data_IF_694944375263
#
_entry.id   IF_694944375263
#
_cell.length_a   1.000
_cell.length_b   1.000
_cell.length_c   1.000
_cell.angle_alpha   90.00
_cell.angle_beta   90.00
_cell.angle_gamma   90.00
#
_symmetry.space_group_name_H-M   'P 1'
#
loop_
_entity.id
_entity.type
_entity.pdbx_description
1 polymer ?
#
# COMPACT_ATOMS: atom_id res chain seq x y z
N UNK A 1 -3.53 -12.46 -26.65
CA UNK A 1 -4.34 -11.46 -25.75
C UNK A 1 -4.47 -10.53 -27.06
N UNK A 2 -5.79 -9.91 -26.92
CA UNK A 2 -5.89 -8.61 -28.08
C UNK A 2 -5.74 -7.67 -28.21
N UNK A 3 -5.13 -6.53 -29.15
CA UNK A 3 -5.20 -5.31 -28.77
C UNK A 3 -5.98 -4.34 -28.12
N UNK A 4 -7.36 -4.85 -27.91
CA UNK A 4 -8.32 -4.49 -26.97
C UNK A 4 -7.78 -4.75 -25.43
N UNK A 5 -7.50 -5.82 -24.88
CA UNK A 5 -6.92 -6.31 -23.75
C UNK A 5 -5.79 -5.61 -23.32
N UNK A 6 -4.88 -5.60 -23.81
CA UNK A 6 -3.33 -4.34 -23.73
C UNK A 6 -4.02 -3.43 -23.51
N UNK A 7 -5.05 -2.41 -24.45
CA UNK A 7 -5.12 -1.15 -23.98
C UNK A 7 -5.83 -0.77 -23.04
N UNK A 8 -6.84 -1.95 -22.53
CA UNK A 8 -7.17 -1.97 -21.38
C UNK A 8 -6.29 -1.96 -19.84
N UNK A 9 -5.50 -2.82 -19.74
CA UNK A 9 -4.55 -2.83 -19.01
C UNK A 9 -3.64 -2.13 -18.84
N UNK A 10 -3.66 -1.26 -19.83
CA UNK A 10 -2.31 0.08 -20.16
C UNK A 10 -2.99 0.90 -19.46
N UNK A 11 -4.34 0.83 -19.23
CA UNK A 11 -5.58 1.94 -18.87
C UNK A 11 -5.41 1.97 -17.58
N UNK A 12 -5.63 0.55 -16.91
CA UNK A 12 -5.19 0.44 -15.28
C UNK A 12 -4.16 0.33 -14.22
N UNK A 13 -3.15 -0.01 -15.35
CA UNK A 13 -2.04 -0.06 -14.70
C UNK A 13 -1.74 1.54 -14.61
N UNK A 14 -1.98 2.93 -15.59
CA UNK A 14 -1.73 4.36 -15.51
C UNK A 14 -2.66 4.74 -14.86
N UNK A 15 -3.76 4.16 -14.52
CA UNK A 15 -4.86 4.70 -13.16
C UNK A 15 -4.21 3.99 -11.51
N UNK A 16 -3.96 3.21 -11.72
CA UNK A 16 -3.30 2.27 -10.51
C UNK A 16 -1.60 3.29 -9.80
N UNK A 17 -1.09 3.77 -11.00
CA UNK A 17 0.12 4.40 -10.63
C UNK A 17 -0.59 6.37 -10.28
N UNK A 18 -1.15 6.22 -10.84
CA UNK A 18 -1.54 7.69 -10.28
C UNK A 18 -2.51 7.86 -9.28
N UNK A 19 -3.23 6.76 -8.80
CA UNK A 19 -3.41 6.38 -7.59
C UNK A 19 -2.27 6.16 -6.24
N UNK A 20 -1.50 5.53 -6.84
CA UNK A 20 -0.58 5.50 -5.94
C UNK A 20 0.38 6.66 -5.78
N UNK A 21 0.61 7.59 -6.50
CA UNK A 21 1.27 8.98 -6.44
C UNK A 21 0.16 9.92 -5.65
N UNK A 22 -1.01 9.60 -5.23
CA UNK A 22 -1.95 10.56 -4.46
C UNK A 22 -1.52 9.93 -3.29
N UNK A 23 -1.84 8.72 -2.79
CA UNK A 23 -1.21 8.08 -1.77
C UNK A 23 -0.04 8.68 -0.94
N UNK A 24 1.52 8.18 -1.42
CA UNK A 24 2.77 8.71 -1.47
C UNK A 24 2.69 10.20 -1.17
N UNK A 25 1.61 11.38 -1.91
CA UNK A 25 2.03 12.34 -1.40
C UNK A 25 1.14 12.59 -0.15
N UNK A 26 0.01 12.02 0.16
CA UNK A 26 -0.88 12.15 1.43
C UNK A 26 0.19 11.51 2.57
N UNK A 27 1.06 10.44 2.62
CA UNK A 27 1.59 10.18 2.76
C UNK A 27 3.13 10.98 3.75
N UNK A 28 3.74 11.94 2.65
CA UNK A 28 4.38 12.93 2.41
C UNK A 28 3.67 13.77 3.51
N UNK A 29 2.65 14.46 3.18
CA UNK A 29 2.31 15.40 3.79
C UNK A 29 1.36 15.09 5.18
N UNK A 30 1.54 13.65 5.60
CA UNK A 30 0.83 13.00 6.65
C UNK A 30 1.91 14.08 7.98
N UNK A 31 0.91 14.60 8.90
CA UNK A 31 1.29 15.05 10.37
C UNK A 31 1.13 14.21 11.57
N UNK A 32 1.93 14.30 12.19
CA UNK A 32 2.10 13.18 13.44
C UNK A 32 1.06 13.57 14.46
N UNK A 33 0.72 14.40 14.93
CA UNK A 33 0.04 15.14 15.67
C UNK A 33 -1.77 14.86 14.75
N UNK A 34 -2.86 14.07 15.74
CA UNK A 34 -4.31 14.83 14.98
C UNK A 34 -4.68 16.22 14.76
N UNK A 35 -5.42 16.33 14.03
CA UNK A 35 -6.04 17.57 13.28
C UNK A 35 -7.32 17.43 14.79
N UNK A 36 -7.55 18.92 14.96
CA UNK A 36 -8.67 18.76 16.25
C UNK A 36 -10.29 17.82 15.79
N UNK A 37 -10.54 17.57 16.80
CA UNK A 37 -11.85 16.82 16.93
C UNK A 37 -11.52 15.59 16.45
N UNK A 38 -10.27 15.11 15.97
CA UNK A 38 -9.79 13.47 15.57
C UNK A 38 -9.24 12.78 17.09
N UNK A 39 -9.98 11.81 16.91
CA UNK A 39 -9.34 10.72 17.78
C UNK A 39 -8.27 10.17 17.38
N UNK A 40 -6.76 10.17 18.50
CA UNK A 40 -5.41 9.62 18.62
C UNK A 40 -5.47 8.76 17.70
N UNK A 41 -6.27 7.43 18.28
CA UNK A 41 -6.41 6.36 17.66
C UNK A 41 -6.78 6.21 16.00
N UNK A 42 -7.77 6.97 15.91
CA UNK A 42 -8.57 7.47 14.42
C UNK A 42 -7.89 7.63 13.50
N UNK A 43 -6.93 8.41 13.54
CA UNK A 43 -6.02 9.33 12.81
C UNK A 43 -4.77 8.15 12.85
N UNK A 44 -4.22 7.65 13.48
CA UNK A 44 -3.34 6.66 13.18
C UNK A 44 -3.76 5.37 12.47
N UNK A 45 -5.08 4.83 12.68
CA UNK A 45 -5.80 3.74 12.31
C UNK A 45 -5.87 4.24 10.29
N UNK A 46 -6.41 6.05 10.40
CA UNK A 46 -6.36 6.24 8.75
C UNK A 46 -4.87 5.68 8.01
N UNK A 47 -4.00 6.33 8.98
CA UNK A 47 -2.52 6.54 8.27
C UNK A 47 -2.11 4.65 7.91
N UNK A 48 -2.71 3.85 8.89
CA UNK A 48 -2.21 2.48 8.53
C UNK A 48 -3.17 2.14 7.09
N UNK A 49 -4.04 2.69 7.15
CA UNK A 49 -5.24 2.44 5.97
C UNK A 49 -4.26 2.74 4.51
N UNK A 50 -3.86 4.13 4.66
CA UNK A 50 -3.31 4.69 3.68
C UNK A 50 -2.08 3.92 2.93
N UNK A 51 -1.05 3.53 3.96
CA UNK A 51 0.24 2.78 4.14
C UNK A 51 -0.44 1.33 3.00
N UNK A 52 -1.39 0.44 3.88
CA UNK A 52 -1.76 -0.40 3.14
C UNK A 52 -1.99 -0.53 1.38
N UNK A 53 -3.14 0.66 1.59
CA UNK A 53 -3.50 0.70 0.27
C UNK A 53 -2.23 0.67 -0.44
N UNK A 54 -1.58 1.58 -0.26
CA UNK A 54 -0.01 2.09 -1.18
C UNK A 54 0.75 0.82 -1.42
N UNK A 55 1.08 0.14 -0.34
CA UNK A 55 1.92 -0.83 -0.54
C UNK A 55 1.06 -2.16 -1.47
N UNK A 56 -0.41 -2.44 -1.51
CA UNK A 56 -0.74 -3.23 -2.20
C UNK A 56 -0.83 -2.81 -3.98
N UNK A 57 -1.21 -1.37 -3.79
CA UNK A 57 -0.86 -0.77 -5.59
C UNK A 57 0.82 -1.14 -5.94
N UNK A 58 2.10 -0.66 -4.91
CA UNK A 58 3.32 -1.29 -5.37
C UNK A 58 3.30 -2.78 -5.74
N UNK A 59 2.72 -3.46 -4.92
CA UNK A 59 2.74 -4.77 -5.21
C UNK A 59 2.22 -5.13 -6.68
N UNK A 60 0.55 -4.58 -6.85
CA UNK A 60 0.42 -4.99 -8.38
C UNK A 60 0.47 -4.00 -9.63
N UNK A 61 1.34 -2.91 -9.22
CA UNK A 61 2.48 -2.34 -10.26
C UNK A 61 3.96 -2.72 -10.17
N UNK A 62 4.30 -4.08 -9.87
CA UNK A 62 5.68 -5.00 -9.42
C UNK A 62 7.07 -3.71 -9.08
N UNK A 63 6.77 -2.50 -8.17
CA UNK A 63 7.31 -1.94 -7.83
C UNK A 63 7.50 -2.08 -6.47
N UNK A 64 6.77 -3.38 -5.49
CA UNK A 64 7.66 -3.29 -4.17
C UNK A 64 8.87 -4.91 -4.38
N UNK A 65 9.45 -4.80 -3.67
CA UNK A 65 10.48 -6.13 -3.67
C UNK A 65 9.57 -7.17 -3.65
N UNK A 66 9.70 -8.62 -3.75
CA UNK A 66 9.10 -9.57 -3.84
C UNK A 66 9.48 -9.99 -2.22
N UNK A 67 8.24 -10.09 -1.39
CA UNK A 67 8.47 -9.70 0.06
C UNK A 67 9.11 -10.92 0.15
N UNK A 68 10.16 -10.73 1.19
CA UNK A 68 10.82 -11.56 2.02
C UNK A 68 10.05 -12.21 2.83
N UNK A 69 9.65 -13.50 2.69
CA UNK A 69 8.55 -14.20 3.58
C UNK A 69 9.20 -14.42 4.69
N UNK A 70 9.11 -14.09 5.63
CA UNK A 70 9.75 -14.12 6.98
C UNK A 70 8.59 -15.64 7.70
N UNK A 71 8.36 -16.88 6.66
CA UNK A 71 8.01 -17.70 6.99
C UNK A 71 8.68 -18.18 8.93
N UNK A 72 8.00 -17.71 9.65
CA UNK A 72 7.62 -18.74 10.70
C UNK A 72 9.05 -19.75 11.01
N UNK A 73 9.88 -19.28 11.97
CA UNK A 73 11.03 -20.40 12.35
C UNK A 73 10.95 -19.90 13.85
N UNK A 74 10.03 -20.36 14.16
CA UNK A 74 10.35 -20.59 16.02
C UNK A 74 8.73 -21.50 16.59
N UNK A 75 8.43 -22.55 16.34
CA UNK A 75 8.24 -23.59 16.49
C UNK A 75 8.70 -24.52 16.98
N UNK A 76 8.95 -25.54 18.17
CA UNK A 76 9.89 -26.31 18.13
C UNK A 76 11.32 -25.97 18.48
N UNK A 77 11.33 -25.83 20.00
CA UNK A 77 12.38 -25.75 20.42
C UNK A 77 11.99 -26.32 22.55
N UNK A 78 11.21 -26.97 22.06
CA UNK A 78 11.16 -27.67 24.09
C UNK A 78 10.87 -28.92 23.89
N UNK A 79 12.38 -29.60 23.97
CA UNK A 79 12.64 -30.88 24.22
C UNK A 79 12.93 -30.99 25.39
#
# INVERSE_FOLDING_TARGET
>A
MTRAQERLAARQAATARQELDGYERDLAAWQPEPPEGILPWAHQAYRHGLLAARDDLRRELGLAPAATAITTATHEARG
#
